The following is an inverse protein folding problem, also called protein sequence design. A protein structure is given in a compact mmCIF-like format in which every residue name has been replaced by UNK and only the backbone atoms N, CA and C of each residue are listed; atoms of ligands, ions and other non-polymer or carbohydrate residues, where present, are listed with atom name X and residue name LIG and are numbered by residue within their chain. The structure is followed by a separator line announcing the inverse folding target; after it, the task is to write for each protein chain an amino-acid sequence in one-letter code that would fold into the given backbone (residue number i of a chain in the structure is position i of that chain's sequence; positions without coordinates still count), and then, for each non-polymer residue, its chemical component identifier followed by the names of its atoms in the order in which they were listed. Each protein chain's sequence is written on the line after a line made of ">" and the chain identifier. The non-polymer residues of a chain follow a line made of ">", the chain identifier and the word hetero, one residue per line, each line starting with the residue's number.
data_IF_866774247899
#
_entry.id   IF_866774247899
#
_cell.length_a   1.000
_cell.length_b   1.000
_cell.length_c   1.000
_cell.angle_alpha   90.00
_cell.angle_beta   90.00
_cell.angle_gamma   90.00
#
_symmetry.space_group_name_H-M   'P 1'
#
loop_
_entity.id
_entity.type
_entity.pdbx_description
1 polymer ?
#
# COMPACT_ATOMS: atom_id res chain seq x y z
N UNK A 1 -4.57 3.63 -19.04
CA UNK A 1 -4.11 4.17 -18.05
C UNK A 1 -5.22 3.62 -16.86
N UNK A 2 -4.49 3.21 -15.74
CA UNK A 2 -5.74 3.30 -14.39
C UNK A 2 -5.21 4.86 -13.65
N UNK A 3 -6.14 5.47 -13.83
CA UNK A 3 -5.76 6.62 -13.67
C UNK A 3 -5.99 6.58 -11.68
N UNK A 4 -5.18 7.72 -10.99
CA UNK A 4 -4.75 8.19 -9.93
C UNK A 4 -5.85 9.08 -9.65
N UNK A 5 -6.23 9.43 -8.88
CA UNK A 5 -6.98 10.77 -8.50
C UNK A 5 -6.07 11.84 -8.27
N UNK A 6 -6.61 12.94 -8.89
CA UNK A 6 -5.97 14.32 -8.56
C UNK A 6 -6.42 14.76 -6.87
N UNK A 7 -5.51 14.58 -6.28
CA UNK A 7 -5.53 15.35 -4.97
C UNK A 7 -4.69 14.74 -3.83
N UNK A 8 -4.77 12.79 -4.78
CA UNK A 8 -4.72 12.05 -4.04
C UNK A 8 -3.69 11.85 -3.20
N UNK A 9 -3.62 11.09 -1.94
CA UNK A 9 -2.41 11.43 -0.88
C UNK A 9 -2.13 9.90 -0.48
N UNK A 10 -0.52 9.98 -0.54
CA UNK A 10 0.10 8.40 -0.38
C UNK A 10 0.38 8.16 1.22
N UNK A 11 -0.11 6.90 1.35
CA UNK A 11 0.46 6.44 2.99
C UNK A 11 0.91 5.06 2.89
N UNK A 12 1.82 5.08 4.10
CA UNK A 12 3.02 4.37 3.92
C UNK A 12 2.38 3.50 5.22
N UNK A 13 2.24 1.94 4.90
CA UNK A 13 2.75 1.51 6.03
C UNK A 13 3.66 0.98 6.82
N UNK A 14 4.09 1.51 7.83
CA UNK A 14 5.46 1.72 8.07
C UNK A 14 6.24 0.54 8.77
N UNK A 15 5.02 -0.65 8.94
CA UNK A 15 5.72 -1.94 9.18
C UNK A 15 5.59 -2.69 8.44
N UNK A 16 6.09 -4.54 8.49
CA UNK A 16 6.23 -5.30 7.45
C UNK A 16 4.33 -5.86 7.34
N UNK A 17 4.27 -6.21 5.61
CA UNK A 17 2.97 -7.02 4.98
C UNK A 17 3.35 -8.17 4.96
N UNK A 18 1.83 -9.09 5.21
CA UNK A 18 2.22 -10.19 4.28
C UNK A 18 1.94 -9.71 3.27
N UNK A 19 2.62 -10.40 1.81
CA UNK A 19 2.39 -9.83 0.65
C UNK A 19 2.01 -10.79 0.07
N UNK A 20 1.28 -11.89 0.98
CA UNK A 20 0.59 -13.46 -0.49
C UNK A 20 -0.99 -12.43 0.31
N UNK A 21 -1.50 -11.46 0.91
CA UNK A 21 -2.61 -10.84 0.82
C UNK A 21 -3.21 -9.86 -0.82
N UNK A 22 -4.09 -10.07 -0.95
CA UNK A 22 -4.89 -9.38 -2.13
C UNK A 22 -5.57 -8.16 -1.52
N UNK A 23 -6.33 -7.38 -2.29
CA UNK A 23 -7.16 -5.92 -2.32
C UNK A 23 -7.86 -5.79 -0.99
N UNK A 24 -8.69 -7.02 -0.91
CA UNK A 24 -9.48 -7.10 0.33
C UNK A 24 -8.91 -6.75 1.39
N UNK A 25 -7.78 -8.10 1.77
CA UNK A 25 -7.10 -7.93 3.01
C UNK A 25 -6.56 -6.59 3.13
N UNK A 26 -6.01 -6.33 2.03
CA UNK A 26 -4.80 -5.09 2.42
C UNK A 26 -6.00 -3.78 3.20
N UNK A 27 -7.06 -4.08 2.07
CA UNK A 27 -8.23 -2.89 2.57
C UNK A 27 -8.55 -3.06 3.43
N UNK A 28 -8.96 -3.98 4.20
CA UNK A 28 -9.19 -4.01 5.88
C UNK A 28 -7.84 -3.69 6.61
N UNK A 29 -6.47 -4.24 6.27
CA UNK A 29 -5.28 -3.57 7.27
C UNK A 29 -5.30 -2.00 7.10
N UNK A 30 -6.09 -1.68 5.89
CA UNK A 30 -6.35 0.19 5.76
C UNK A 30 -7.48 0.51 7.20
N UNK A 31 -8.21 -0.24 6.95
CA UNK A 31 -9.25 0.26 7.79
C UNK A 31 -8.76 0.34 9.55
N UNK A 32 -8.48 -1.21 9.56
CA UNK A 32 -8.03 -1.31 10.98
C UNK A 32 -6.89 -0.68 11.46
N UNK A 33 -5.80 -0.99 11.06
CA UNK A 33 -4.71 -0.39 11.67
C UNK A 33 -4.30 0.93 10.92
N UNK A 34 -4.65 1.68 10.32
CA UNK A 34 -4.56 2.56 9.58
C UNK A 34 -5.73 3.49 10.04
N UNK A 35 -6.50 3.13 10.60
CA UNK A 35 -8.00 4.09 10.64
C UNK A 35 -8.31 5.46 9.47
N UNK A 36 -8.71 4.32 7.82
CA UNK A 36 -8.74 5.05 7.12
C UNK A 36 -9.34 4.36 6.08
N UNK A 37 -10.34 5.12 5.29
CA UNK A 37 -11.47 4.63 4.34
C UNK A 37 -10.16 4.16 3.14
N UNK A 38 -10.26 2.68 2.47
CA UNK A 38 -9.73 2.32 1.59
C UNK A 38 -10.40 2.84 0.17
N UNK A 39 -11.11 3.19 0.25
CA UNK A 39 -12.13 3.58 -1.06
C UNK A 39 -12.26 4.87 -1.42
N UNK A 40 -11.61 5.71 -0.62
CA UNK A 40 -11.18 7.30 -0.56
C UNK A 40 -10.55 7.77 -2.13
N UNK A 41 -9.96 6.78 -2.89
CA UNK A 41 -9.23 7.43 -4.08
C UNK A 41 -7.56 7.32 -3.80
N UNK A 42 -7.52 7.52 -1.99
CA UNK A 42 -5.55 7.57 -1.94
C UNK A 42 -5.49 6.27 -1.82
N UNK A 43 -3.85 6.37 -2.03
CA UNK A 43 -2.97 5.23 -2.50
C UNK A 43 -2.15 4.77 -1.22
N UNK A 44 -2.61 3.30 -0.92
CA UNK A 44 -2.12 2.71 0.53
C UNK A 44 -0.68 1.80 0.23
N UNK A 45 0.54 2.18 0.46
CA UNK A 45 1.70 1.34 -0.42
C UNK A 45 1.80 0.86 1.04
N UNK A 46 2.19 -1.11 1.14
CA UNK A 46 2.83 -1.75 1.75
C UNK A 46 4.00 -2.30 1.33
N UNK A 47 4.99 -2.84 2.50
CA UNK A 47 5.76 -3.14 1.68
C UNK A 47 6.56 -4.74 2.60
N UNK A 48 6.65 -5.85 1.78
CA UNK A 48 6.97 -6.97 2.62
C UNK A 48 8.92 -6.86 3.33
N UNK A 49 8.66 -7.64 4.18
CA UNK A 49 9.86 -8.47 4.95
C UNK A 49 11.14 -7.95 4.46
N UNK A 50 11.27 -8.80 3.25
CA UNK A 50 12.16 -8.91 2.42
C UNK A 50 13.28 -7.63 1.84
N UNK A 51 11.57 -6.38 2.01
CA UNK A 51 11.90 -5.00 1.30
C UNK A 51 12.19 -4.94 -0.03
N UNK A 52 12.05 -6.27 -1.08
CA UNK A 52 11.83 -6.17 -2.45
C UNK A 52 10.54 -6.53 -3.04
N UNK A 53 9.69 -6.45 -2.43
CA UNK A 53 8.18 -6.16 -3.30
C UNK A 53 7.42 -5.10 -2.20
N UNK A 54 6.77 -4.17 -3.17
CA UNK A 54 5.38 -3.76 -2.60
C UNK A 54 4.20 -3.78 -4.04
N UNK A 55 3.42 -3.61 -2.86
CA UNK A 55 1.86 -3.33 -3.31
C UNK A 55 1.44 -1.86 -2.82
N UNK A 56 0.83 -1.72 -3.95
CA UNK A 56 -0.25 -0.30 -3.41
C UNK A 56 -1.18 -0.59 -4.21
N UNK A 57 -2.40 -0.61 -3.28
CA UNK A 57 -3.66 -0.35 -3.59
C UNK A 57 -4.44 0.87 -3.48
N UNK A 58 -5.57 1.27 -4.41
CA UNK A 58 -6.56 2.35 -4.08
C UNK A 58 -7.79 2.30 -4.84
N UNK A 59 -8.79 2.58 -5.12
CA UNK A 59 -9.80 2.53 -5.19
C UNK A 59 -10.11 4.14 -6.10
N UNK A 60 -10.73 3.77 -7.47
CA UNK A 60 -10.43 4.36 -9.03
C UNK A 60 -11.57 5.15 -9.07
N UNK A 61 -12.79 4.96 -8.17
CA UNK A 61 -14.00 5.23 -8.35
C UNK A 61 -14.60 4.91 -9.37
N UNK A 62 -14.36 3.33 -9.92
CA UNK A 62 -15.12 2.56 -11.08
C UNK A 62 -15.15 1.09 -10.09
N UNK A 63 -13.56 0.87 -9.75
CA UNK A 63 -13.35 -0.36 -8.92
C UNK A 63 -11.94 -0.21 -7.92
N UNK A 64 -11.30 -1.46 -7.54
CA UNK A 64 -10.38 -1.98 -6.95
C UNK A 64 -9.36 -2.37 -7.82
N UNK A 65 -8.12 -1.73 -7.24
CA UNK A 65 -7.03 -1.21 -8.07
C UNK A 65 -5.88 -1.90 -7.20
N UNK A 66 -4.88 -2.69 -7.75
CA UNK A 66 -3.58 -3.60 -6.85
C UNK A 66 -2.74 -3.39 -7.60
N UNK A 67 -1.51 -3.16 -7.75
CA UNK A 67 -0.23 -2.63 -8.01
C UNK A 67 1.34 -3.54 -7.39
N UNK A 68 1.68 -4.00 -8.10
CA UNK A 68 2.75 -5.01 -7.50
C UNK A 68 3.63 -4.67 -8.18
N UNK A 69 4.83 -4.21 -7.63
CA UNK A 69 6.57 -3.77 -8.01
C UNK A 69 7.33 -4.63 -7.13
N UNK A 70 8.00 -5.62 -7.91
CA UNK A 70 9.20 -6.42 -7.28
C UNK A 70 10.39 -5.53 -7.97
N UNK A 71 11.63 -5.43 -7.13
CA UNK A 71 12.93 -5.08 -8.13
C UNK A 71 13.69 -6.46 -7.95
N UNK A 72 14.18 -6.53 -9.18
CA UNK A 72 14.80 -7.55 -9.89
C UNK A 72 16.88 -7.76 -9.04
N UNK A 73 16.91 -6.14 -8.46
CA UNK A 73 17.93 -5.58 -7.23
C UNK A 73 17.91 -4.82 -6.33
N UNK A 74 18.29 -4.85 -5.19
CA UNK A 74 17.95 -3.58 -4.54
C UNK A 74 16.95 -4.10 -3.92
N UNK A 75 16.34 -2.99 -2.71
CA UNK A 75 15.75 -2.76 -1.85
C UNK A 75 14.90 -1.18 -1.47
N UNK A 76 13.52 -1.72 -1.29
CA UNK A 76 12.91 -0.48 -1.18
C UNK A 76 13.22 0.23 0.61
N UNK A 77 13.71 1.35 0.31
CA UNK A 77 13.91 2.34 1.56
C UNK A 77 12.64 2.29 2.62
N UNK A 78 12.54 2.10 3.36
CA UNK A 78 11.38 2.12 4.00
C UNK A 78 11.79 2.90 5.63
N UNK A 79 10.56 4.01 6.26
CA UNK A 79 10.77 4.49 7.23
C UNK A 79 10.61 3.85 8.44
N UNK A 80 12.02 3.46 9.39
CA UNK A 80 11.87 2.97 10.15
C UNK A 80 11.01 3.36 11.66
N UNK A 81 10.71 3.00 11.66
CA UNK A 81 10.29 3.03 13.39
C UNK A 81 10.93 3.43 14.45
N UNK A 82 11.62 4.59 14.34
CA UNK A 82 12.77 4.51 15.12
C UNK A 82 12.29 5.33 16.15
N UNK A 83 11.66 5.08 17.60
CA UNK A 83 10.96 6.24 18.43
C UNK A 83 9.73 5.54 19.25
N UNK A 84 10.33 4.34 20.23
CA UNK A 84 9.59 4.68 21.10
C UNK A 84 10.60 3.43 21.87
#
# INVERSE_FOLDING_TARGET
>A
MIPVPTGARVWLATGYTDMRRGFPSLALQVQEVLHKDPLNGHLFVFRGRRSDLVKVIWHDGQGACLFTKRLERGRFIWPSVAGE
#
